data_IF_696025965358
#
_entry.id   IF_696025965358
#
_cell.length_a   1.000
_cell.length_b   1.000
_cell.length_c   1.000
_cell.angle_alpha   90.00
_cell.angle_beta   90.00
_cell.angle_gamma   90.00
#
_symmetry.space_group_name_H-M   'P 1'
#
loop_
_entity.id
_entity.type
_entity.pdbx_description
1 polymer ?
#
# COMPACT_ATOMS: atom_id res chain seq x y z
N UNK A 1 9.98 1.75 -0.11
CA UNK A 1 9.67 0.19 -0.65
C UNK A 1 10.24 -0.76 0.68
N UNK A 2 11.43 -0.05 1.22
CA UNK A 2 12.01 -1.15 2.16
C UNK A 2 11.24 -1.00 3.66
N UNK A 3 10.38 -0.33 3.93
CA UNK A 3 9.56 -0.58 5.07
C UNK A 3 8.43 -1.65 4.78
N UNK A 4 8.03 -1.73 3.94
CA UNK A 4 6.88 -2.40 3.22
C UNK A 4 7.93 -3.76 3.58
N UNK A 5 8.98 -4.28 2.65
CA UNK A 5 9.74 -5.74 2.27
C UNK A 5 10.29 -5.94 3.96
N UNK A 6 10.69 -5.15 4.45
CA UNK A 6 11.25 -5.34 5.76
C UNK A 6 10.20 -6.08 6.53
N UNK A 7 8.95 -5.37 6.36
CA UNK A 7 7.88 -6.57 7.54
C UNK A 7 6.83 -7.63 6.46
N UNK A 8 7.78 -8.19 5.71
CA UNK A 8 7.10 -9.20 4.69
C UNK A 8 6.22 -8.79 4.11
N UNK A 9 5.61 -7.48 3.49
CA UNK A 9 5.09 -6.98 2.72
C UNK A 9 5.80 -7.21 0.89
N UNK A 10 4.94 -8.11 -0.13
CA UNK A 10 5.13 -8.57 -0.73
C UNK A 10 4.10 -7.31 -2.24
N UNK A 11 5.16 -6.47 -3.05
CA UNK A 11 4.44 -6.18 -3.75
C UNK A 11 3.89 -6.65 -5.45
N UNK A 12 2.49 -6.67 -5.40
CA UNK A 12 1.86 -7.49 -6.49
C UNK A 12 2.00 -6.38 -7.98
N UNK A 13 1.56 -5.00 -7.92
CA UNK A 13 1.98 -3.85 -8.39
C UNK A 13 2.26 -3.12 -7.86
N UNK A 14 2.97 -2.36 -8.68
CA UNK A 14 3.36 -0.71 -8.67
C UNK A 14 3.36 0.19 -9.39
N UNK A 15 2.21 0.61 -10.02
CA UNK A 15 2.27 1.32 -10.90
C UNK A 15 2.24 0.81 -12.60
N UNK A 16 2.27 -0.27 -12.49
CA UNK A 16 1.71 -1.09 -14.07
C UNK A 16 0.50 -0.35 -14.54
N UNK A 17 0.38 -0.89 -16.08
CA UNK A 17 -0.87 -0.97 -16.68
C UNK A 17 -2.03 -1.07 -16.27
N UNK A 18 -2.71 0.19 -16.42
CA UNK A 18 -4.17 -0.12 -15.64
C UNK A 18 -5.26 0.41 -16.58
N UNK A 19 -6.42 -0.07 -16.48
CA UNK A 19 -7.80 0.33 -17.29
C UNK A 19 -8.63 0.43 -16.05
N UNK A 20 -9.06 1.56 -15.79
CA UNK A 20 -10.14 1.85 -15.05
C UNK A 20 -11.24 1.03 -15.57
N UNK A 21 -12.40 0.93 -14.67
CA UNK A 21 -13.74 0.40 -15.00
C UNK A 21 -14.68 0.81 -14.13
N UNK A 22 -16.01 0.76 -14.51
CA UNK A 22 -17.01 1.54 -13.89
C UNK A 22 -16.43 3.07 -13.56
N UNK A 23 -16.15 3.67 -12.07
CA UNK A 23 -16.35 4.54 -11.46
C UNK A 23 -15.03 4.99 -10.97
N UNK A 24 -13.93 3.74 -11.09
CA UNK A 24 -12.84 3.91 -10.79
C UNK A 24 -12.16 4.95 -11.80
N UNK A 25 -11.13 5.71 -10.93
CA UNK A 25 -10.02 6.49 -11.53
C UNK A 25 -8.80 6.09 -11.77
N UNK A 26 -8.64 6.70 -13.12
CA UNK A 26 -6.94 6.34 -13.56
C UNK A 26 -5.94 7.18 -12.72
N UNK A 27 -5.76 6.34 -11.57
CA UNK A 27 -4.57 6.81 -10.58
C UNK A 27 -3.31 5.41 -10.71
N UNK A 28 -2.39 6.19 -10.01
CA UNK A 28 -1.33 4.75 -10.34
C UNK A 28 -1.78 4.02 -8.99
N UNK A 29 -1.45 2.90 -9.19
CA UNK A 29 -2.16 2.07 -8.09
C UNK A 29 -0.61 1.09 -7.55
N UNK A 30 -0.68 0.70 -6.26
CA UNK A 30 0.13 0.09 -5.19
C UNK A 30 -0.52 -0.75 -4.88
N UNK A 31 -0.05 -2.23 -5.30
CA UNK A 31 -1.18 -3.35 -4.53
C UNK A 31 -0.03 -4.32 -3.91
N UNK A 32 -0.43 -4.12 -2.46
CA UNK A 32 0.68 -5.25 -1.53
C UNK A 32 0.20 -6.23 -0.64
N UNK A 33 0.89 -7.36 -0.83
CA UNK A 33 0.02 -8.72 -0.26
C UNK A 33 1.10 -8.99 0.89
N UNK A 34 0.25 -9.23 2.23
CA UNK A 34 0.78 -9.60 3.29
C UNK A 34 0.40 -11.07 3.95
N UNK A 35 1.10 -11.79 4.21
CA UNK A 35 0.56 -13.19 5.10
C UNK A 35 -0.78 -13.11 5.92
N UNK A 36 -1.41 -11.69 6.73
CA UNK A 36 -2.07 -11.72 7.50
C UNK A 36 -2.64 -9.94 7.60
N UNK A 37 -3.99 -10.21 7.84
CA UNK A 37 -4.12 -8.62 7.88
C UNK A 37 -3.77 -7.72 9.00
N UNK A 38 -3.17 -8.05 9.88
CA UNK A 38 -2.12 -8.15 10.83
C UNK A 38 -0.88 -7.29 10.84
N UNK A 39 -0.19 -8.21 10.15
CA UNK A 39 0.62 -7.87 9.48
C UNK A 39 0.89 -6.58 8.58
N UNK A 40 -0.23 -6.18 8.03
CA UNK A 40 0.35 -5.08 6.90
C UNK A 40 -0.61 -3.77 8.04
N UNK A 41 -1.63 -4.50 9.13
CA UNK A 41 -1.41 -2.83 9.89
C UNK A 41 -0.43 -2.80 10.75
N UNK A 42 0.09 -3.67 11.41
CA UNK A 42 1.70 -3.91 12.11
C UNK A 42 2.80 -3.04 11.22
N UNK A 43 2.55 -3.39 9.67
CA UNK A 43 3.71 -2.26 8.98
C UNK A 43 3.27 -1.19 8.58
N UNK A 44 2.12 -0.78 8.28
CA UNK A 44 1.45 0.55 8.29
C UNK A 44 1.86 1.20 9.57
N UNK A 45 1.47 0.86 10.92
CA UNK A 45 1.73 1.66 12.05
C UNK A 45 3.33 1.71 12.37
N UNK A 46 4.11 1.05 11.88
CA UNK A 46 5.69 0.79 12.24
C UNK A 46 6.06 2.39 12.54
N UNK A 47 7.17 2.56 13.02
CA UNK A 47 8.09 3.86 12.89
C UNK A 47 8.61 4.03 11.57
N UNK A 48 9.28 3.10 10.69
CA UNK A 48 9.42 3.38 8.92
C UNK A 48 8.85 3.73 8.30
N UNK A 49 7.68 3.08 7.88
CA UNK A 49 5.76 3.46 7.58
C UNK A 49 6.07 4.71 7.74
N UNK A 50 5.53 5.06 8.99
CA UNK A 50 5.27 6.85 9.37
C UNK A 50 6.27 7.83 8.94
N UNK A 51 7.58 7.46 8.98
CA UNK A 51 8.34 8.23 8.48
C UNK A 51 8.81 8.29 6.83
N UNK A 52 8.21 7.32 6.28
CA UNK A 52 8.11 7.48 4.77
C UNK A 52 6.93 8.50 4.84
N UNK A 53 5.76 8.19 5.26
CA UNK A 53 4.71 8.70 5.33
C UNK A 53 4.64 10.75 4.80
N UNK A 54 5.45 11.38 6.47
CA UNK A 54 5.94 12.01 6.92
C UNK A 54 7.01 12.51 5.56
N UNK A 55 8.01 11.89 4.79
CA UNK A 55 8.48 12.66 3.55
C UNK A 55 8.21 12.54 2.58
N UNK A 56 6.87 11.85 2.47
CA UNK A 56 5.41 12.21 0.84
C UNK A 56 4.31 13.19 1.53
N UNK A 57 4.31 13.74 2.71
CA UNK A 57 3.27 15.02 3.40
C UNK A 57 3.46 15.89 1.72
N UNK A 58 2.29 16.62 1.79
CA UNK A 58 2.17 17.57 0.66
C UNK A 58 2.35 17.13 -0.71
N UNK A 59 2.99 15.99 -0.83
CA UNK A 59 3.51 15.43 -2.35
C UNK A 59 2.41 14.99 -2.70
N UNK A 60 1.57 13.96 -2.16
CA UNK A 60 0.14 13.06 -2.81
C UNK A 60 -0.75 12.98 -1.84
N UNK A 61 -1.80 12.71 -2.52
CA UNK A 61 -3.16 12.58 -1.66
C UNK A 61 -3.27 11.09 -2.06
N UNK A 62 -3.63 9.98 -1.20
CA UNK A 62 -3.68 8.79 -0.99
C UNK A 62 -4.93 7.70 -0.89
N UNK A 63 -5.82 7.28 -1.23
CA UNK A 63 -6.73 6.43 -1.27
C UNK A 63 -5.86 5.37 -0.79
N UNK A 64 -5.75 4.89 0.65
CA UNK A 64 -4.69 3.76 1.02
C UNK A 64 -5.80 2.57 1.94
N UNK A 65 -6.01 1.41 1.78
CA UNK A 65 -7.17 0.91 2.23
C UNK A 65 -6.15 -0.85 2.54
N UNK A 66 -6.18 -1.05 3.61
CA UNK A 66 -6.05 -2.41 3.87
C UNK A 66 -7.30 -3.11 4.25
N UNK A 67 -7.26 -4.17 3.39
CA UNK A 67 -8.28 -4.96 3.72
C UNK A 67 -8.07 -6.21 4.02
N UNK A 68 -9.20 -7.53 4.65
CA UNK A 68 -8.73 -8.75 4.81
C UNK A 68 -9.00 -9.45 3.71
N UNK A 69 -8.54 -10.76 3.57
CA UNK A 69 -8.73 -11.27 2.62
C UNK A 69 -10.30 -12.06 2.86
N UNK A 70 -10.48 -12.93 2.02
CA UNK A 70 -11.69 -13.75 2.12
C UNK A 70 -11.41 -15.73 2.89
N UNK A 71 -9.90 -15.57 3.02
CA UNK A 71 -9.15 -17.02 2.95
C UNK A 71 -8.27 -17.31 4.50
#
# INVERSE_FOLDING_TARGET
>A
ADAVQANGGRFLVRGGQMEPKEHAVAERTVLVEFDSYEAALTTYASPAYQKALEALDGGVVRDLRIVEGID
#
